data_IF_727255226953
#
_entry.id   IF_727255226953
#
_cell.length_a   1.000
_cell.length_b   1.000
_cell.length_c   1.000
_cell.angle_alpha   90.00
_cell.angle_beta   90.00
_cell.angle_gamma   90.00
#
_symmetry.space_group_name_H-M   'P 1'
#
loop_
_entity.id
_entity.type
_entity.pdbx_description
1 polymer ?
#
# COMPACT_ATOMS: atom_id res chain seq x y z
N UNK A 1 13.64 1.51 12.72
CA UNK A 1 12.35 0.43 12.81
C UNK A 1 12.22 0.35 11.73
N UNK A 2 11.99 -0.74 11.14
CA UNK A 2 11.15 -1.32 9.97
C UNK A 2 9.99 -1.46 10.33
N UNK A 3 8.96 -0.48 9.06
CA UNK A 3 7.44 -0.80 9.26
C UNK A 3 7.20 -2.24 8.63
N UNK A 4 6.61 -3.07 9.88
CA UNK A 4 5.63 -4.23 9.25
C UNK A 4 4.52 -4.65 9.60
N UNK A 5 3.96 -4.95 8.95
CA UNK A 5 2.47 -5.35 8.74
C UNK A 5 2.06 -7.02 9.19
N UNK A 6 1.54 -7.26 9.94
CA UNK A 6 1.16 -8.76 11.06
C UNK A 6 -0.07 -8.90 9.78
N UNK A 7 0.29 -10.00 8.81
CA UNK A 7 -0.78 -10.56 7.85
C UNK A 7 -1.05 -11.69 8.20
N UNK A 8 -2.43 -12.17 8.82
CA UNK A 8 -2.23 -13.64 8.90
C UNK A 8 -1.69 -14.86 9.31
N UNK A 9 -0.65 -13.85 10.66
CA UNK A 9 0.33 -14.19 11.05
C UNK A 9 1.58 -14.36 10.31
N UNK A 10 1.64 -13.58 9.20
CA UNK A 10 2.93 -13.40 8.27
C UNK A 10 3.54 -12.21 8.51
N UNK A 11 4.81 -11.73 8.96
CA UNK A 11 5.29 -10.38 8.37
C UNK A 11 5.33 -10.02 7.27
N UNK A 12 4.81 -8.81 6.87
CA UNK A 12 5.01 -8.08 5.74
C UNK A 12 5.59 -6.99 5.69
N UNK A 13 6.78 -6.68 4.97
CA UNK A 13 7.38 -5.34 4.92
C UNK A 13 7.12 -4.64 4.14
N UNK A 14 6.28 -3.15 4.71
CA UNK A 14 5.95 -2.51 3.70
C UNK A 14 6.39 -1.85 2.59
N UNK A 15 7.42 -1.58 3.10
CA UNK A 15 8.72 -1.19 1.45
C UNK A 15 8.73 -2.24 0.91
N UNK A 16 8.61 -3.32 0.87
CA UNK A 16 8.83 -4.19 -0.25
C UNK A 16 7.72 -4.28 -1.19
N UNK A 17 6.92 -4.18 -0.29
CA UNK A 17 4.99 -4.11 -1.20
C UNK A 17 5.57 -2.53 -1.60
N UNK A 18 5.65 -1.82 -1.47
CA UNK A 18 5.58 -0.53 -2.05
C UNK A 18 6.18 -0.15 -3.01
N UNK A 19 7.94 -0.97 -3.08
CA UNK A 19 9.02 -1.24 -4.39
C UNK A 19 8.34 -1.31 -5.56
N UNK A 20 7.58 -2.74 -5.13
CA UNK A 20 7.06 -3.64 -6.06
C UNK A 20 5.97 -2.99 -7.01
N UNK A 21 4.96 -2.73 -6.48
CA UNK A 21 3.88 -1.19 -6.89
C UNK A 21 4.70 0.04 -7.62
N UNK A 22 5.71 0.40 -7.29
CA UNK A 22 6.41 1.61 -7.99
C UNK A 22 6.99 1.09 -9.22
N UNK A 23 6.91 -0.34 -10.00
CA UNK A 23 7.49 -0.69 -10.72
C UNK A 23 6.19 -0.63 -12.15
N UNK A 24 5.01 0.34 -11.86
CA UNK A 24 4.14 0.27 -12.38
C UNK A 24 4.35 1.82 -12.73
N UNK A 25 4.16 1.92 -13.95
CA UNK A 25 4.41 3.28 -14.53
C UNK A 25 3.53 4.07 -14.35
N UNK A 26 2.14 4.22 -14.25
CA UNK A 26 1.15 5.03 -13.42
C UNK A 26 1.10 5.33 -11.86
N UNK A 27 2.24 4.46 -11.29
CA UNK A 27 2.06 5.03 -9.71
C UNK A 27 3.12 6.42 -10.01
N UNK A 28 2.72 7.06 -9.25
CA UNK A 28 3.24 8.86 -8.57
C UNK A 28 3.67 8.09 -7.36
N UNK A 29 2.91 7.70 -6.50
CA UNK A 29 3.15 7.68 -5.04
C UNK A 29 2.69 6.16 -4.30
N UNK A 30 2.89 5.44 -3.36
CA UNK A 30 2.41 4.87 -3.15
C UNK A 30 3.05 4.82 -1.62
N UNK A 31 1.84 4.38 -0.60
CA UNK A 31 2.37 3.70 1.03
C UNK A 31 1.40 2.99 1.03
N UNK A 32 1.67 1.78 1.90
CA UNK A 32 1.60 0.52 2.29
C UNK A 32 1.43 0.14 3.53
N UNK A 33 0.41 0.08 3.88
CA UNK A 33 -0.10 0.01 5.50
C UNK A 33 -0.84 -0.85 5.74
N UNK A 34 -1.04 -1.15 7.04
CA UNK A 34 -1.80 -1.90 7.92
C UNK A 34 -2.91 -1.47 8.26
N UNK A 35 -4.15 -1.72 8.01
CA UNK A 35 -5.59 -1.65 8.31
C UNK A 35 -5.86 -2.90 9.12
N UNK A 36 -6.62 -2.43 10.59
CA UNK A 36 -7.14 -3.73 11.60
C UNK A 36 -8.37 -4.24 10.54
N UNK A 37 -8.25 -5.94 10.38
CA UNK A 37 -8.98 -7.44 9.75
C UNK A 37 -9.50 -8.18 10.33
N UNK A 38 -10.65 -8.12 10.65
CA UNK A 38 -11.04 -9.49 10.89
C UNK A 38 -10.17 -11.06 10.73
N UNK A 39 -10.52 -10.96 9.40
CA UNK A 39 -9.45 -12.31 9.23
C UNK A 39 -8.37 -12.44 9.15
N UNK A 40 -7.61 -11.13 8.86
CA UNK A 40 -6.17 -10.92 8.32
C UNK A 40 -5.12 -10.82 9.99
N UNK A 41 -6.10 -9.64 10.71
CA UNK A 41 -5.66 -9.57 11.74
C UNK A 41 -5.41 -8.00 11.36
N UNK A 42 -4.43 -7.69 10.19
CA UNK A 42 -4.06 -6.25 9.48
C UNK A 42 -3.91 -6.72 8.19
N UNK A 43 -5.01 -6.04 7.23
CA UNK A 43 -5.01 -6.14 6.20
C UNK A 43 -4.11 -5.17 5.36
N UNK A 44 -3.03 -5.93 4.41
CA UNK A 44 -2.02 -5.37 3.92
C UNK A 44 -2.68 -3.92 2.78
N UNK A 45 -2.64 -2.98 2.98
CA UNK A 45 -3.25 -1.71 2.09
C UNK A 45 -2.80 -1.24 1.33
N UNK A 46 -2.89 -0.76 0.20
CA UNK A 46 -1.64 0.43 -0.79
C UNK A 46 -2.78 1.66 -0.71
N UNK A 47 -2.18 2.82 -0.85
CA UNK A 47 -2.87 3.49 -0.94
C UNK A 47 -1.87 4.07 -1.94
N UNK A 48 -2.60 4.67 -2.72
CA UNK A 48 -2.16 5.09 -4.31
C UNK A 48 -2.19 6.51 -4.69
N UNK A 49 -1.46 7.08 -5.11
CA UNK A 49 -1.51 8.71 -6.39
C UNK A 49 -0.95 8.17 -7.61
N UNK A 50 -1.70 8.05 -8.22
CA UNK A 50 -1.40 8.18 -9.82
C UNK A 50 -1.09 9.35 -10.68
N UNK A 51 -0.21 8.90 -11.46
CA UNK A 51 0.04 10.31 -12.41
C UNK A 51 -0.69 10.62 -12.86
N UNK A 52 -0.81 12.28 -12.78
CA UNK A 52 -1.76 12.64 -14.10
C UNK A 52 -2.15 12.57 -15.59
N UNK A 53 -3.11 12.21 -15.96
CA UNK A 53 -3.37 11.95 -17.29
C UNK A 53 -3.20 10.00 -17.41
N UNK A 54 -2.92 9.27 -15.88
CA UNK A 54 -2.37 8.05 -15.90
C UNK A 54 -3.89 7.46 -15.34
N UNK A 55 -4.17 6.03 -15.96
CA UNK A 55 -5.20 5.44 -15.01
C UNK A 55 -4.82 3.90 -14.36
N UNK A 56 -5.72 3.49 -13.77
CA UNK A 56 -4.77 2.23 -12.70
C UNK A 56 -6.09 1.86 -12.02
N UNK A 57 -6.21 0.72 -11.37
CA UNK A 57 -7.12 0.04 -11.45
C UNK A 57 -7.01 -0.62 -10.08
N UNK A 58 -7.84 -1.09 -9.00
CA UNK A 58 -7.33 -1.92 -8.23
C UNK A 58 -6.95 -3.20 -8.59
N UNK A 59 -7.71 -3.66 -9.76
CA UNK A 59 -7.74 -5.35 -10.18
C UNK A 59 -6.01 -5.77 -10.72
N UNK A 60 -5.68 -4.51 -11.17
CA UNK A 60 -3.88 -4.02 -12.11
C UNK A 60 -3.23 -4.25 -10.79
N UNK A 61 -3.42 -3.33 -9.80
CA UNK A 61 -2.55 -3.38 -8.91
C UNK A 61 -2.19 -4.79 -7.93
N UNK A 62 -3.46 -5.42 -7.94
CA UNK A 62 -3.22 -6.77 -7.05
C UNK A 62 -2.82 -7.66 -7.79
N UNK A 63 -3.06 -7.39 -9.42
CA UNK A 63 -2.67 -8.59 -10.04
C UNK A 63 -0.60 -8.38 -10.46
N UNK A 64 -0.45 -7.36 -10.33
CA UNK A 64 0.73 -7.31 -10.44
C UNK A 64 1.66 -7.53 -9.25
N UNK A 65 1.07 -7.46 -8.10
CA UNK A 65 1.63 -7.84 -7.14
C UNK A 65 1.58 -9.56 -7.23
N UNK A 66 0.62 -10.24 -7.59
CA UNK A 66 0.43 -11.61 -7.52
C UNK A 66 1.23 -12.08 -8.47
N UNK A 67 1.71 -11.52 -9.51
CA UNK A 67 2.60 -12.16 -10.14
C UNK A 67 4.06 -12.28 -9.87
N UNK A 68 4.48 -11.02 -8.90
CA UNK A 68 5.78 -11.26 -8.92
C UNK A 68 6.15 -11.43 -6.98
N UNK A 69 5.11 -11.55 -6.30
CA UNK A 69 5.28 -11.63 -4.82
C UNK A 69 4.47 -13.01 -4.53
N UNK A 70 4.96 -13.38 -3.55
CA UNK A 70 4.08 -14.46 -2.43
C UNK A 70 2.80 -13.44 -2.14
N UNK A 71 1.71 -14.68 -1.97
CA UNK A 71 0.19 -14.38 -1.89
C UNK A 71 0.05 -13.58 -0.54
N UNK A 72 0.91 -14.00 0.41
CA UNK A 72 0.63 -13.30 1.60
C UNK A 72 1.07 -12.02 1.57
N UNK A 73 1.76 -11.14 0.96
CA UNK A 73 2.09 -9.95 0.59
C UNK A 73 1.89 -9.02 -0.32
N UNK A 74 1.05 -9.77 -1.13
CA UNK A 74 0.07 -8.84 -2.37
C UNK A 74 -0.99 -8.56 -1.23
N UNK A 75 -1.23 -7.07 -1.43
CA UNK A 75 -2.62 -5.94 -1.27
C UNK A 75 -3.88 -6.85 -1.32
N UNK A 76 -4.23 -6.81 0.26
CA UNK A 76 -5.50 -6.90 -0.07
C UNK A 76 -6.34 -6.00 -0.70
N UNK A 77 -6.53 -4.58 -0.24
CA UNK A 77 -7.26 -3.79 -0.77
C UNK A 77 -5.88 -2.53 -0.49
N UNK A 78 -6.73 -2.05 -2.16
CA UNK A 78 -6.35 -0.72 -3.28
C UNK A 78 -6.87 0.37 -2.93
N UNK A 79 -6.19 1.69 -2.07
CA UNK A 79 -6.98 2.48 -2.16
C UNK A 79 -6.48 4.04 -3.21
N UNK A 80 -7.15 4.43 -3.81
CA UNK A 80 -6.65 5.61 -4.49
C UNK A 80 -6.64 7.01 -3.94
N UNK A 81 -6.15 8.13 -4.00
CA UNK A 81 -6.09 9.22 -3.23
C UNK A 81 -5.26 10.31 -4.27
N UNK A 82 -5.78 11.28 -3.94
CA UNK A 82 -4.92 12.61 -5.27
C UNK A 82 -3.63 13.24 -4.32
N UNK A 83 -3.75 12.85 -2.87
CA UNK A 83 -2.27 13.13 -2.71
C UNK A 83 -2.24 12.37 -1.08
N UNK A 84 -0.82 12.06 -0.87
CA UNK A 84 -0.49 11.65 0.69
C UNK A 84 -0.50 12.43 1.83
N UNK A 85 -0.72 12.15 3.10
CA UNK A 85 -0.18 13.21 3.83
C UNK A 85 1.17 13.23 3.91
N UNK A 86 1.67 14.28 4.23
CA UNK A 86 3.46 14.41 4.98
C UNK A 86 3.73 15.85 5.87
N UNK A 87 4.38 15.53 6.54
CA UNK A 87 5.04 16.84 7.22
C UNK A 87 5.81 17.58 7.05
N UNK A 88 6.06 18.93 7.34
CA UNK A 88 6.82 20.13 6.57
C UNK A 88 8.08 19.53 5.95
N UNK A 89 8.71 18.85 6.62
CA UNK A 89 9.69 18.52 6.08
C UNK A 89 9.88 17.43 4.79
N UNK A 90 8.44 17.00 4.60
CA UNK A 90 8.08 16.31 3.42
C UNK A 90 7.97 14.83 3.43
N UNK A 91 8.46 14.47 5.05
CA UNK A 91 8.12 13.21 5.46
C UNK A 91 6.61 12.19 5.51
N UNK A 92 6.63 11.13 4.67
CA UNK A 92 4.96 10.82 4.68
C UNK A 92 4.61 10.23 5.55
N UNK A 93 3.20 10.43 6.57
CA UNK A 93 2.42 10.18 7.77
C UNK A 93 1.83 8.93 8.02
N UNK A 94 2.16 8.30 7.73
CA UNK A 94 1.25 6.68 7.60
C UNK A 94 0.36 6.71 8.65
N UNK A 95 0.45 7.28 9.92
CA UNK A 95 -0.07 7.31 10.92
C UNK A 95 -1.60 7.77 10.44
N UNK A 96 -1.50 9.03 9.98
CA UNK A 96 -2.85 9.49 9.28
C UNK A 96 -3.53 9.07 7.96
N UNK A 97 -2.76 8.17 7.48
CA UNK A 97 -3.14 7.40 6.39
C UNK A 97 -4.28 6.44 7.34
N UNK A 98 -3.44 5.44 8.36
CA UNK A 98 -4.36 5.00 8.71
C UNK A 98 -5.61 4.93 9.60
N UNK A 99 -5.30 5.99 10.29
CA UNK A 99 -6.67 6.96 11.00
C UNK A 99 -8.03 7.11 9.89
N UNK A 100 -7.70 7.96 8.54
CA UNK A 100 -8.55 8.04 7.29
C UNK A 100 -9.11 6.91 6.91
N UNK A 101 -8.18 5.89 7.01
CA UNK A 101 -9.13 4.34 6.23
C UNK A 101 -9.49 3.39 7.36
N UNK A 102 -9.19 3.43 8.48
CA UNK A 102 -9.26 2.18 9.56
C UNK A 102 -10.75 1.90 9.87
#
# INVERSE_FOLDING_TARGET
>A
KKDMIKSGGENVASREVEEMIYRLPQVSEVAVIGLPDPKWVEAVTAVIVVKAGQSLDEAAVIAHCAQHMAGFKTPKRVVFADTLPKNPSGKLLKRDLRLRYA
#
